data_IF_329870883859
#
_entry.id   IF_329870883859
#
_cell.length_a   1.000
_cell.length_b   1.000
_cell.length_c   1.000
_cell.angle_alpha   90.00
_cell.angle_beta   90.00
_cell.angle_gamma   90.00
#
_symmetry.space_group_name_H-M   'P 1'
#
loop_
_entity.id
_entity.type
_entity.pdbx_description
1 polymer ?
#
# COMPACT_ATOMS: atom_id res chain seq x y z
N UNK A 1 6.38 31.93 6.71
CA UNK A 1 5.75 31.53 5.75
C UNK A 1 4.62 29.99 5.95
N UNK A 2 3.74 29.74 5.41
CA UNK A 2 3.11 28.33 5.14
C UNK A 2 3.76 27.30 4.90
N UNK A 3 4.30 25.86 5.21
CA UNK A 3 4.72 24.99 4.52
C UNK A 3 3.45 24.92 3.31
N UNK A 4 2.60 25.09 2.96
CA UNK A 4 2.35 24.77 1.54
C UNK A 4 2.81 26.13 0.32
N UNK A 5 3.05 27.33 0.90
CA UNK A 5 3.72 28.58 0.13
C UNK A 5 5.30 27.89 -0.42
N UNK A 6 6.24 27.81 0.78
CA UNK A 6 7.59 26.83 0.30
C UNK A 6 6.92 25.85 -0.54
N UNK A 7 6.76 25.23 -0.38
CA UNK A 7 6.12 23.98 -1.40
C UNK A 7 5.96 24.28 -2.59
N UNK A 8 4.48 24.81 -2.95
CA UNK A 8 4.43 25.23 -4.47
C UNK A 8 5.92 25.84 -4.56
N UNK A 9 6.29 27.33 -4.01
CA UNK A 9 7.24 27.89 -4.78
C UNK A 9 8.56 26.75 -5.57
N UNK A 10 8.81 26.07 -4.23
CA UNK A 10 10.04 24.73 -4.69
C UNK A 10 9.66 24.23 -5.75
N UNK A 11 8.80 23.53 -5.97
CA UNK A 11 7.94 22.75 -6.89
C UNK A 11 7.84 23.64 -8.65
N UNK A 12 7.79 24.87 -8.10
CA UNK A 12 7.32 25.96 -9.46
C UNK A 12 8.49 25.97 -10.12
N UNK A 13 9.68 26.34 -8.85
CA UNK A 13 11.23 26.97 -9.01
C UNK A 13 12.46 25.47 -10.23
N UNK A 14 11.20 23.74 -9.71
CA UNK A 14 11.82 22.88 -10.54
C UNK A 14 11.75 22.49 -11.57
N UNK A 15 10.31 22.83 -11.92
CA UNK A 15 9.82 22.43 -13.42
C UNK A 15 10.19 23.48 -14.14
N UNK A 16 10.83 22.60 -15.72
CA UNK A 16 11.15 23.64 -16.43
C UNK A 16 10.18 23.84 -17.36
N UNK A 17 10.40 24.96 -18.55
CA UNK A 17 9.27 24.95 -19.41
C UNK A 17 9.06 24.00 -20.17
N UNK A 18 10.35 23.28 -20.65
CA UNK A 18 9.95 22.18 -21.74
C UNK A 18 9.34 21.05 -21.14
N UNK A 19 9.78 21.09 -19.73
CA UNK A 19 8.73 19.69 -19.07
C UNK A 19 7.34 19.58 -19.43
N UNK A 20 6.59 21.24 -19.53
CA UNK A 20 5.37 21.72 -19.27
C UNK A 20 4.93 22.00 -20.96
N UNK A 21 5.78 22.02 -22.08
CA UNK A 21 5.69 22.04 -23.50
C UNK A 21 5.61 23.26 -23.17
N UNK A 22 6.25 24.22 -22.76
CA UNK A 22 6.25 26.04 -23.12
C UNK A 22 7.89 26.30 -23.66
N UNK A 23 7.98 27.01 -24.74
CA UNK A 23 9.14 27.64 -25.38
C UNK A 23 10.17 27.94 -23.74
N UNK A 24 11.55 27.51 -23.89
CA UNK A 24 11.99 28.53 -23.34
C UNK A 24 12.57 29.40 -24.17
N UNK A 25 12.17 30.69 -24.14
CA UNK A 25 12.40 31.87 -24.63
C UNK A 25 14.05 32.30 -24.14
N UNK A 26 14.42 32.92 -24.95
CA UNK A 26 16.02 33.78 -24.75
C UNK A 26 15.66 34.70 -23.63
N UNK A 27 17.11 34.88 -22.68
CA UNK A 27 17.00 35.48 -22.17
C UNK A 27 16.47 35.26 -20.50
N UNK A 28 16.13 33.99 -20.30
CA UNK A 28 15.32 33.56 -19.24
C UNK A 28 16.14 33.73 -17.71
N UNK A 29 15.65 34.10 -16.51
CA UNK A 29 16.84 34.56 -15.38
C UNK A 29 16.49 33.37 -14.29
N UNK A 30 15.39 32.50 -14.89
CA UNK A 30 15.01 31.34 -13.94
C UNK A 30 14.85 30.31 -14.28
N UNK A 31 15.53 29.35 -13.78
CA UNK A 31 15.75 27.83 -14.54
C UNK A 31 14.15 27.04 -14.36
N UNK A 32 13.11 27.49 -13.55
CA UNK A 32 11.83 27.02 -13.36
C UNK A 32 10.68 27.34 -13.93
N UNK A 33 9.66 27.42 -13.29
CA UNK A 33 8.28 28.08 -14.20
C UNK A 33 8.47 29.41 -13.72
N UNK A 34 7.90 30.42 -14.79
CA UNK A 34 7.40 31.80 -13.86
C UNK A 34 6.09 31.56 -13.35
N UNK A 35 5.53 32.77 -12.22
CA UNK A 35 4.36 32.48 -12.20
C UNK A 35 3.24 32.85 -12.66
N UNK A 36 3.48 33.76 -14.01
CA UNK A 36 2.84 33.61 -15.31
C UNK A 36 2.27 32.47 -15.72
N UNK A 37 3.67 31.82 -16.10
CA UNK A 37 3.27 30.39 -16.60
C UNK A 37 2.86 29.38 -15.89
N UNK A 38 2.95 29.10 -14.37
CA UNK A 38 2.14 28.65 -13.86
C UNK A 38 0.54 29.17 -13.52
N UNK A 39 -0.13 30.02 -13.30
CA UNK A 39 -1.15 30.52 -13.42
C UNK A 39 -1.78 30.33 -15.05
N UNK A 40 -0.80 30.04 -15.87
CA UNK A 40 -1.59 29.95 -17.48
C UNK A 40 -2.11 28.31 -17.15
N UNK A 41 -0.68 27.47 -16.90
CA UNK A 41 -1.17 26.02 -16.88
C UNK A 41 -2.32 25.57 -15.72
N UNK A 42 -2.23 26.14 -14.89
CA UNK A 42 -3.56 26.19 -14.17
C UNK A 42 -4.41 26.53 -13.94
N UNK A 43 -4.88 27.39 -14.76
CA UNK A 43 -6.19 27.97 -15.45
C UNK A 43 -6.33 29.37 -14.11
N UNK A 44 -5.70 30.23 -13.76
CA UNK A 44 -5.61 30.93 -12.58
C UNK A 44 -4.97 32.27 -13.16
N UNK A 45 -5.38 33.26 -12.36
CA UNK A 45 -4.37 34.93 -12.01
C UNK A 45 -3.55 34.75 -12.07
N UNK A 46 -2.03 35.24 -12.33
CA UNK A 46 -1.00 35.28 -11.80
C UNK A 46 -0.92 35.84 -10.60
N UNK A 47 -2.13 37.32 -10.28
CA UNK A 47 -2.28 37.65 -8.30
C UNK A 47 -2.52 36.66 -7.63
N UNK A 48 -3.21 35.78 -8.12
CA UNK A 48 -3.59 34.31 -7.10
C UNK A 48 -2.64 33.73 -6.96
N UNK A 49 -1.32 33.25 -8.07
CA UNK A 49 -0.09 32.35 -7.12
C UNK A 49 0.46 33.01 -6.80
N UNK A 50 0.54 34.36 -6.69
CA UNK A 50 1.59 35.13 -5.78
C UNK A 50 0.76 35.35 -4.31
N UNK A 51 -0.46 35.45 -4.33
CA UNK A 51 -0.97 35.16 -2.81
C UNK A 51 -0.85 33.96 -2.19
N UNK A 52 -0.75 32.37 -3.08
CA UNK A 52 -0.96 31.78 -2.53
C UNK A 52 0.95 31.13 -2.50
N UNK A 53 1.60 31.59 -3.22
CA UNK A 53 3.35 31.90 -2.32
C UNK A 53 3.35 32.82 -1.45
N UNK A 54 2.82 33.60 -1.01
CA UNK A 54 3.00 34.36 0.03
C UNK A 54 2.09 34.26 1.19
N UNK A 55 1.34 33.09 1.15
CA UNK A 55 0.55 32.63 2.15
C UNK A 55 -0.54 33.41 2.65
N UNK A 56 -0.73 34.06 1.66
CA UNK A 56 -2.63 35.18 1.86
C UNK A 56 -3.57 34.56 1.31
N UNK A 57 -3.64 33.73 0.08
CA UNK A 57 -4.73 32.61 0.33
C UNK A 57 -4.80 31.68 1.12
N UNK A 58 -5.88 31.49 1.48
CA UNK A 58 -5.39 30.24 2.55
C UNK A 58 -7.22 29.47 1.82
N UNK A 59 -7.01 27.80 2.03
CA UNK A 59 -8.07 26.75 1.61
C UNK A 59 -8.19 27.03 0.05
N UNK A 60 -7.27 26.99 -1.05
CA UNK A 60 -7.68 26.51 -2.13
C UNK A 60 -8.33 25.50 -2.64
N UNK A 61 -9.19 25.79 -3.52
CA UNK A 61 -10.16 24.91 -3.74
C UNK A 61 -9.25 23.06 -3.97
N UNK A 62 -9.58 21.87 -3.67
CA UNK A 62 -9.43 20.89 -4.73
C UNK A 62 -9.16 20.68 -6.07
N UNK A 63 -10.12 21.02 -6.85
CA UNK A 63 -10.08 21.56 -8.56
C UNK A 63 -8.61 22.41 -8.19
N UNK A 64 -8.42 23.13 -7.66
CA UNK A 64 -7.14 24.24 -8.03
C UNK A 64 -5.71 22.96 -7.40
N UNK A 65 -6.11 22.53 -6.46
CA UNK A 65 -4.67 21.96 -6.31
C UNK A 65 -4.63 20.48 -7.04
N UNK A 66 -5.61 20.24 -7.65
CA UNK A 66 -5.49 19.05 -8.75
C UNK A 66 -4.97 19.73 -10.00
N UNK A 67 -5.20 20.82 -10.61
CA UNK A 67 -4.81 21.79 -11.31
C UNK A 67 -3.23 22.35 -11.04
N UNK A 68 -2.90 22.58 -9.84
CA UNK A 68 -1.53 23.15 -9.50
C UNK A 68 -0.69 21.86 -9.91
N UNK A 69 -1.25 20.92 -9.49
CA UNK A 69 -0.58 19.37 -9.54
C UNK A 69 -0.50 18.76 -10.78
N UNK A 70 -0.92 18.97 -11.51
CA UNK A 70 -0.88 18.81 -13.09
C UNK A 70 0.30 19.74 -13.67
N UNK A 71 0.12 20.99 -13.38
CA UNK A 71 1.05 21.84 -14.05
C UNK A 71 1.98 21.99 -13.62
N UNK A 72 2.50 21.22 -12.62
CA UNK A 72 3.92 20.95 -11.63
C UNK A 72 4.18 19.60 -11.82
N UNK A 73 3.81 18.55 -12.59
CA UNK A 73 4.08 17.68 -12.91
C UNK A 73 4.23 16.66 -11.99
N UNK A 74 3.28 16.70 -10.50
CA UNK A 74 4.01 16.15 -9.39
C UNK A 74 3.67 14.78 -9.74
N UNK A 75 4.48 13.86 -8.68
CA UNK A 75 4.19 12.86 -8.74
C UNK A 75 2.95 12.29 -7.75
N UNK A 76 2.28 11.01 -7.29
CA UNK A 76 1.30 10.95 -6.40
C UNK A 76 1.39 10.90 -5.21
N UNK A 77 2.67 11.25 -4.18
CA UNK A 77 3.29 11.12 -3.51
C UNK A 77 3.32 13.10 -3.50
N UNK A 78 3.84 13.70 -4.42
CA UNK A 78 3.93 14.87 -3.72
C UNK A 78 2.34 15.66 -4.29
N UNK A 79 1.87 15.17 -5.17
CA UNK A 79 -0.19 15.54 -5.35
C UNK A 79 -0.65 15.70 -3.85
N UNK A 80 -0.61 14.09 -2.72
CA UNK A 80 -1.07 14.09 -2.07
C UNK A 80 -0.35 14.75 -1.03
N UNK A 81 0.97 15.08 -1.01
CA UNK A 81 1.48 16.05 -0.33
C UNK A 81 1.18 17.58 -0.33
N UNK A 82 1.11 17.78 -1.51
CA UNK A 82 0.47 19.44 -1.98
C UNK A 82 -0.87 19.23 -0.79
N UNK A 83 -1.68 18.76 -1.35
CA UNK A 83 -3.16 18.37 -0.44
C UNK A 83 -3.07 19.18 1.07
N UNK A 84 -2.44 17.75 1.58
CA UNK A 84 -2.42 18.00 3.09
C UNK A 84 -1.97 19.35 3.52
N UNK A 85 -0.79 19.41 2.74
CA UNK A 85 0.06 21.12 3.30
C UNK A 85 -1.42 22.04 2.80
N UNK A 86 -2.43 21.94 2.28
CA UNK A 86 -3.60 22.67 1.91
C UNK A 86 -4.50 22.82 2.90
N UNK A 87 -4.37 21.69 3.70
CA UNK A 87 -5.52 21.39 4.38
C UNK A 87 -6.62 20.54 4.02
N UNK A 88 -6.36 19.85 2.26
CA UNK A 88 -7.37 19.50 1.88
C UNK A 88 -7.19 17.62 1.93
N UNK A 89 -8.27 16.81 1.95
CA UNK A 89 -7.93 15.57 1.76
C UNK A 89 -7.73 15.55 0.43
N UNK A 90 -6.28 14.17 0.04
CA UNK A 90 -6.02 14.17 -1.28
C UNK A 90 -6.95 13.82 -2.02
N UNK A 91 -7.10 13.61 -3.39
CA UNK A 91 -8.38 12.92 -4.30
C UNK A 91 -8.17 11.39 -4.00
N UNK A 92 -9.11 10.96 -4.54
CA UNK A 92 -8.99 9.03 -4.23
C UNK A 92 -8.40 8.96 -5.84
N UNK A 93 -7.97 7.75 -5.78
CA UNK A 93 -7.09 6.99 -6.24
C UNK A 93 -8.39 6.21 -7.13
N UNK A 94 -7.38 5.99 -8.41
CA UNK A 94 -8.05 4.80 -8.98
C UNK A 94 -8.42 3.87 -8.94
N UNK A 95 -7.78 2.76 -9.36
CA UNK A 95 -8.18 1.06 -8.66
C UNK A 95 -7.07 0.76 -7.63
N UNK A 96 -7.27 -0.06 -7.40
CA UNK A 96 -6.42 -1.04 -6.75
C UNK A 96 -4.88 -1.47 -7.47
N UNK A 97 -3.74 -0.78 -7.19
CA UNK A 97 -2.61 -1.86 -8.18
C UNK A 97 -2.37 -2.81 -7.75
N UNK A 98 -2.68 -3.97 -9.17
CA UNK A 98 -2.47 -5.23 -8.61
C UNK A 98 -1.23 -5.93 -9.89
N UNK A 99 -0.24 -5.20 -9.56
CA UNK A 99 1.22 -5.55 -10.12
C UNK A 99 2.10 -5.36 -9.27
N UNK A 100 3.16 -6.09 -8.92
CA UNK A 100 4.32 -6.13 -8.25
C UNK A 100 5.65 -4.99 -9.22
N UNK A 101 5.80 -3.79 -8.60
CA UNK A 101 7.00 -2.85 -9.24
C UNK A 101 8.37 -3.67 -9.23
N UNK A 102 9.36 -3.34 -10.34
CA UNK A 102 10.19 -3.84 -10.86
C UNK A 102 11.40 -3.92 -9.59
N UNK A 103 11.64 -2.93 -8.71
CA UNK A 103 12.01 -2.10 -7.34
C UNK A 103 11.59 -3.88 -6.34
N UNK A 104 10.25 -4.07 -6.32
CA UNK A 104 9.84 -4.89 -5.08
C UNK A 104 10.23 -6.36 -5.83
N UNK A 105 10.11 -6.37 -6.76
CA UNK A 105 10.71 -7.68 -7.50
C UNK A 105 11.90 -8.08 -7.35
N UNK A 106 12.61 -6.92 -7.56
CA UNK A 106 14.24 -7.46 -6.73
C UNK A 106 14.13 -7.62 -5.37
N UNK A 107 14.08 -6.87 -4.75
CA UNK A 107 13.89 -7.57 -3.34
C UNK A 107 13.37 -8.83 -2.85
N UNK A 108 12.08 -9.19 -3.44
CA UNK A 108 11.66 -10.46 -3.17
C UNK A 108 12.61 -11.70 -3.63
N UNK A 109 13.16 -11.29 -5.04
CA UNK A 109 13.54 -12.44 -5.53
C UNK A 109 15.39 -12.49 -4.81
N UNK A 110 15.81 -11.91 -4.10
CA UNK A 110 16.61 -12.22 -2.98
C UNK A 110 16.27 -12.44 -1.57
N UNK A 111 14.72 -12.43 -1.85
CA UNK A 111 14.70 -12.99 0.34
C UNK A 111 13.81 -14.29 0.45
N UNK A 112 14.72 -15.50 -0.78
CA UNK A 112 14.11 -16.43 -0.25
C UNK A 112 14.57 -17.63 1.02
N UNK A 113 15.20 -17.05 1.75
CA UNK A 113 15.03 -17.65 3.11
C UNK A 113 14.28 -16.93 4.12
N UNK A 114 13.57 -16.45 4.05
CA UNK A 114 12.58 -16.48 4.67
C UNK A 114 11.21 -16.21 3.76
N UNK A 115 10.14 -16.99 4.84
CA UNK A 115 8.91 -17.08 4.33
C UNK A 115 8.20 -15.35 4.00
N UNK A 116 7.91 -15.37 2.79
CA UNK A 116 7.23 -13.99 2.45
C UNK A 116 6.26 -14.04 1.23
N UNK A 117 5.62 -13.07 1.53
CA UNK A 117 4.38 -13.16 0.92
C UNK A 117 3.91 -11.47 -0.03
N UNK A 118 3.31 -11.05 -0.90
CA UNK A 118 3.29 -9.36 -1.12
C UNK A 118 1.92 -9.63 -1.58
N UNK A 119 0.93 -8.90 -1.09
CA UNK A 119 -0.46 -8.09 -1.34
C UNK A 119 -0.54 -6.92 -1.98
N UNK A 120 -1.89 -7.08 -2.03
CA UNK A 120 -2.42 -5.57 -3.18
C UNK A 120 -2.60 -4.93 -1.50
N UNK A 121 -3.41 -3.65 -1.51
CA UNK A 121 -4.25 -3.09 -0.78
C UNK A 121 -5.37 -3.31 -0.21
N UNK A 122 -5.78 -4.48 -1.22
CA UNK A 122 -7.03 -5.06 -1.10
C UNK A 122 -6.57 -6.14 -0.58
N UNK A 123 -5.02 -7.00 0.19
CA UNK A 123 -5.22 -7.96 0.53
C UNK A 123 -5.13 -9.32 -0.58
N UNK A 124 -5.16 -9.23 -1.29
CA UNK A 124 -5.42 -9.62 -3.05
C UNK A 124 -4.04 -10.84 -3.28
N UNK A 125 -3.45 -11.35 -2.83
CA UNK A 125 -2.09 -12.18 -2.95
C UNK A 125 -1.51 -11.97 -4.20
N UNK A 126 -0.47 -11.34 -4.54
CA UNK A 126 0.34 -11.00 -5.78
C UNK A 126 1.25 -12.11 -6.10
N UNK A 127 2.22 -12.25 -5.22
CA UNK A 127 3.40 -13.12 -5.26
C UNK A 127 3.88 -13.68 -3.57
N UNK A 128 4.11 -15.13 -3.72
CA UNK A 128 5.02 -15.87 -2.70
C UNK A 128 6.02 -16.36 -2.57
N UNK A 129 6.79 -16.49 -1.89
CA UNK A 129 7.99 -17.79 -2.19
C UNK A 129 7.87 -19.13 -1.60
N UNK A 130 8.86 -19.65 -2.75
CA UNK A 130 8.11 -21.62 -2.16
C UNK A 130 8.36 -21.51 -0.40
N UNK A 131 9.19 -21.32 0.26
CA UNK A 131 9.09 -21.00 1.70
C UNK A 131 8.02 -20.43 2.49
N UNK A 132 7.40 -19.48 1.83
CA UNK A 132 5.47 -18.90 2.36
C UNK A 132 4.90 -20.22 1.66
N UNK A 133 4.85 -20.95 0.40
CA UNK A 133 4.42 -21.66 0.17
C UNK A 133 4.32 -23.50 1.04
N UNK A 134 5.40 -23.51 1.59
CA UNK A 134 5.88 -24.56 2.59
C UNK A 134 5.54 -24.45 3.80
N UNK A 135 5.40 -23.40 4.14
CA UNK A 135 4.77 -22.88 5.72
C UNK A 135 3.54 -22.42 5.25
N UNK A 136 2.64 -22.03 4.71
CA UNK A 136 1.14 -21.85 4.96
C UNK A 136 0.21 -22.92 4.29
N UNK A 137 1.02 -24.13 4.00
CA UNK A 137 0.21 -25.16 2.73
C UNK A 137 0.43 -24.36 1.33
N UNK A 138 0.50 -25.51 0.39
CA UNK A 138 0.09 -25.26 -1.15
C UNK A 138 -1.12 -25.92 -1.13
N UNK A 139 -1.67 -25.21 -2.93
CA UNK A 139 -2.90 -26.12 -3.47
C UNK A 139 -3.86 -24.59 -3.60
N UNK A 140 -5.13 -25.26 -3.59
CA UNK A 140 -6.26 -24.70 -4.00
C UNK A 140 -6.75 -23.52 -2.73
N UNK A 141 -6.31 -23.29 -1.73
CA UNK A 141 -6.17 -22.33 -0.76
C UNK A 141 -6.06 -20.59 -0.67
N UNK A 142 -5.05 -20.66 -2.29
CA UNK A 142 -4.80 -19.79 -3.09
C UNK A 142 -5.51 -19.25 -4.47
N UNK A 143 -6.06 -19.92 -4.30
CA UNK A 143 -6.94 -19.74 -5.83
C UNK A 143 -8.31 -18.67 -5.97
N UNK A 144 -8.66 -18.55 -6.96
CA UNK A 144 -9.84 -17.79 -6.73
C UNK A 144 -10.21 -16.49 -5.49
N UNK A 145 -11.74 -16.20 -5.04
CA UNK A 145 -11.96 -15.48 -4.09
C UNK A 145 -10.72 -15.76 -2.75
N UNK A 146 -10.22 -16.94 -2.33
CA UNK A 146 -9.43 -18.06 -1.23
C UNK A 146 -8.48 -16.69 -1.73
N UNK A 147 -7.53 -16.66 -2.48
CA UNK A 147 -6.67 -15.59 -2.83
C UNK A 147 -6.63 -14.23 -2.31
N UNK A 148 -7.80 -14.56 -1.52
CA UNK A 148 -7.50 -12.55 -0.59
C UNK A 148 -7.60 -13.30 0.69
N UNK A 149 -6.34 -12.65 1.38
CA UNK A 149 -6.21 -12.85 2.78
C UNK A 149 -7.37 -12.84 4.08
N UNK A 150 -8.02 -11.50 3.61
CA UNK A 150 -9.14 -10.92 4.29
C UNK A 150 -10.38 -12.32 4.05
N UNK A 151 -10.41 -12.78 2.69
CA UNK A 151 -11.69 -13.26 2.47
C UNK A 151 -11.23 -14.53 3.61
N UNK A 152 -9.95 -15.22 3.07
CA UNK A 152 -9.63 -16.62 3.73
C UNK A 152 -10.02 -16.51 5.34
N UNK A 153 -9.55 -15.09 6.12
CA UNK A 153 -9.17 -15.18 7.37
C UNK A 153 -10.58 -15.19 8.14
N UNK A 154 -11.63 -14.80 7.28
CA UNK A 154 -13.48 -14.62 7.83
C UNK A 154 -14.18 -15.59 7.29
N UNK A 155 -14.20 -16.35 6.34
CA UNK A 155 -14.65 -17.68 5.87
C UNK A 155 -14.38 -19.00 5.60
N UNK A 156 -12.79 -18.95 5.26
CA UNK A 156 -12.73 -19.94 5.09
C UNK A 156 -11.32 -20.84 6.41
N UNK A 157 -11.70 -20.02 7.64
CA UNK A 157 -10.64 -20.08 8.70
C UNK A 157 -9.49 -20.11 8.95
N UNK A 158 -8.80 -20.15 9.26
CA UNK A 158 -7.44 -20.62 10.03
C UNK A 158 -6.49 -21.42 10.12
N UNK A 159 -6.91 -22.68 8.93
CA UNK A 159 -6.03 -23.75 9.01
C UNK A 159 -4.49 -23.36 8.59
N UNK A 160 -3.64 -24.30 9.33
CA UNK A 160 -2.12 -24.64 9.28
C UNK A 160 -1.68 -22.67 10.21
N UNK A 161 -2.95 -21.88 10.65
CA UNK A 161 -2.21 -20.42 11.57
C UNK A 161 -3.03 -20.57 12.34
N UNK A 162 -2.00 -21.26 13.74
CA UNK A 162 -2.80 -20.23 15.07
C UNK A 162 -2.51 -19.19 15.68
N UNK A 163 -3.21 -18.41 16.19
CA UNK A 163 -3.35 -16.95 17.06
C UNK A 163 -3.66 -17.29 18.44
N UNK A 164 -3.09 -16.49 19.51
CA UNK A 164 -4.12 -16.51 20.48
C UNK A 164 -5.09 -15.54 20.39
N UNK A 165 -5.95 -15.67 21.13
CA UNK A 165 -7.25 -15.00 21.16
C UNK A 165 -7.36 -13.01 21.24
N UNK A 166 -5.92 -12.75 21.84
CA UNK A 166 -5.99 -11.51 21.71
C UNK A 166 -5.22 -11.13 19.85
N UNK A 167 -4.40 -11.68 20.06
CA UNK A 167 -3.71 -11.33 18.24
C UNK A 167 -4.83 -11.71 17.22
N UNK A 168 -5.29 -12.71 17.47
CA UNK A 168 -6.43 -13.17 16.46
C UNK A 168 -7.27 -11.46 16.38
N UNK A 169 -8.26 -10.81 17.66
CA UNK A 169 -9.13 -10.30 17.59
C UNK A 169 -8.45 -8.86 17.09
N UNK A 170 -7.42 -8.75 17.54
CA UNK A 170 -6.75 -7.91 16.88
C UNK A 170 -6.17 -7.56 15.38
N UNK A 171 -5.53 -8.47 14.83
CA UNK A 171 -5.86 -8.76 13.00
C UNK A 171 -6.97 -8.96 12.44
N UNK A 172 -7.88 -9.54 13.11
CA UNK A 172 -9.70 -9.37 12.50
C UNK A 172 -9.93 -7.41 12.67
N UNK A 173 -9.48 -7.13 13.67
CA UNK A 173 -9.59 -5.64 13.38
C UNK A 173 -9.09 -4.76 12.52
N UNK A 174 -7.19 -4.85 12.18
CA UNK A 174 -6.51 -4.50 11.47
C UNK A 174 -6.80 -5.05 10.07
N UNK A 175 -7.64 -6.18 9.48
CA UNK A 175 -8.03 -6.13 7.91
C UNK A 175 -9.09 -5.75 7.75
N UNK A 176 -9.82 -5.30 8.96
CA UNK A 176 -11.26 -4.87 8.42
C UNK A 176 -11.18 -3.38 8.36
N UNK A 177 -10.68 -2.87 9.16
CA UNK A 177 -9.72 -1.30 9.10
C UNK A 177 -9.15 -1.06 7.84
N UNK A 178 -7.85 -1.75 7.42
CA UNK A 178 -7.59 -1.82 5.68
C UNK A 178 -8.88 -1.75 4.36
N UNK A 179 -9.52 -3.02 4.70
CA UNK A 179 -10.18 -2.97 3.23
C UNK A 179 -10.83 -1.60 3.77
N UNK A 180 -11.66 -1.17 4.61
CA UNK A 180 -12.29 0.26 4.65
C UNK A 180 -11.36 1.74 4.43
N UNK A 181 -10.02 1.66 4.98
CA UNK A 181 -9.31 2.43 3.95
C UNK A 181 -9.41 2.39 2.86
N UNK A 182 -9.34 1.04 2.04
CA UNK A 182 -8.39 1.04 0.68
C UNK A 182 -9.99 1.38 -0.20
N UNK A 183 -11.11 0.90 0.67
CA UNK A 183 -12.39 1.67 -0.33
C UNK A 183 -12.04 2.88 -0.40
N UNK A 184 -11.83 4.24 0.98
CA UNK A 184 -11.75 5.33 0.87
C UNK A 184 -10.84 5.68 0.04
N UNK A 185 -9.48 4.98 -0.55
CA UNK A 185 -8.45 5.46 -1.39
C UNK A 185 -9.31 5.36 -2.42
N UNK A 186 -9.64 3.87 -2.82
CA UNK A 186 -9.87 3.23 -4.52
C UNK A 186 -11.58 3.33 -4.07
N UNK A 187 -12.47 4.18 -4.34
CA UNK A 187 -13.81 4.03 -4.57
C UNK A 187 -14.12 3.66 -5.72
N UNK A 188 -13.38 3.98 -6.87
CA UNK A 188 -13.70 3.26 -8.57
C UNK A 188 -13.67 1.67 -8.50
N UNK A 189 -12.88 1.12 -7.35
CA UNK A 189 -12.53 -0.48 -8.11
C UNK A 189 -13.61 -1.37 -7.47
N UNK A 190 -14.17 -1.62 -8.32
CA UNK A 190 -15.70 -2.74 -8.14
C UNK A 190 -15.21 -4.05 -7.50
N UNK A 191 -13.79 -4.27 -8.07
CA UNK A 191 -13.58 -6.06 -6.91
C UNK A 191 -13.52 -5.68 -5.65
N UNK A 192 -13.20 -4.69 -5.47
CA UNK A 192 -12.89 -4.30 -4.00
C UNK A 192 -13.92 -4.40 -3.24
N UNK A 193 -15.17 -3.06 -4.16
CA UNK A 193 -16.24 -3.22 -3.47
C UNK A 193 -17.08 -4.82 -3.35
N UNK A 194 -17.07 -5.10 -4.13
CA UNK A 194 -17.26 -6.50 -4.26
C UNK A 194 -17.05 -7.80 -3.09
N UNK A 195 -15.38 -7.90 -2.93
CA UNK A 195 -15.01 -8.18 -1.87
C UNK A 195 -15.87 -8.02 -0.70
N UNK A 196 -15.96 -6.61 -0.41
CA UNK A 196 -16.47 -5.69 1.06
C UNK A 196 -17.98 -6.34 1.12
N UNK A 197 -18.73 -5.98 -0.09
CA UNK A 197 -20.49 -6.68 0.33
C UNK A 197 -20.32 -7.61 0.19
N UNK A 198 -19.61 -8.85 -0.61
CA UNK A 198 -19.45 -10.37 0.06
C UNK A 198 -19.41 -10.23 1.23
N UNK A 199 -18.29 -10.31 1.48
CA UNK A 199 -17.53 -10.91 3.07
C UNK A 199 -18.76 -10.25 3.93
N UNK A 200 -19.14 -8.61 4.04
CA UNK A 200 -20.55 -8.65 4.96
C UNK A 200 -21.46 -9.66 4.92
N UNK A 201 -21.47 -9.84 3.55
CA UNK A 201 -22.86 -10.88 3.43
C UNK A 201 -22.85 -12.64 4.22
N UNK A 202 -21.34 -12.68 4.41
CA UNK A 202 -20.87 -13.83 4.23
C UNK A 202 -20.44 -14.46 5.82
N UNK A 203 -19.65 -13.27 6.31
CA UNK A 203 -19.40 -13.44 7.47
C UNK A 203 -19.62 -12.43 8.85
N UNK A 204 -20.30 -12.96 9.69
CA UNK A 204 -21.00 -12.02 11.08
C UNK A 204 -19.85 -11.14 11.97
N UNK A 205 -19.03 -11.72 11.84
CA UNK A 205 -17.56 -11.14 12.38
C UNK A 205 -17.03 -10.21 11.86
N UNK A 206 -16.76 -10.53 10.41
CA UNK A 206 -16.17 -9.12 9.44
C UNK A 206 -17.51 -8.34 9.36
N UNK A 207 -19.01 -8.07 9.37
CA UNK A 207 -19.87 -7.26 9.55
C UNK A 207 -19.92 -6.70 10.97
N UNK A 208 -19.69 -6.95 12.20
CA UNK A 208 -19.34 -6.91 13.19
C UNK A 208 -18.00 -5.62 13.61
N UNK A 209 -16.71 -6.14 13.38
CA UNK A 209 -15.88 -5.65 12.92
C UNK A 209 -15.82 -3.87 12.17
N UNK A 210 -16.34 -4.54 10.63
CA UNK A 210 -16.63 -3.02 9.31
C UNK A 210 -17.84 -1.90 10.39
N UNK A 211 -18.98 -2.48 11.84
CA UNK A 211 -19.28 -1.53 12.41
C UNK A 211 -18.63 -0.96 13.03
N UNK A 212 -17.34 -1.29 13.80
CA UNK A 212 -16.77 -0.44 14.90
C UNK A 212 -15.83 0.67 14.44
N UNK A 213 -15.67 0.67 12.72
CA UNK A 213 -14.63 1.90 12.25
C UNK A 213 -13.61 2.44 13.13
N UNK A 214 -12.80 1.34 13.21
CA UNK A 214 -11.50 1.77 13.60
C UNK A 214 -9.96 1.78 13.06
N UNK A 215 -9.36 2.27 13.24
CA UNK A 215 -8.14 2.43 12.64
C UNK A 215 -6.67 1.38 12.56
N UNK A 216 -6.67 0.78 11.28
CA UNK A 216 -5.73 -0.36 11.68
C UNK A 216 -4.19 0.40 12.89
N UNK A 217 -3.57 -0.30 13.13
CA UNK A 217 -2.35 -0.29 13.69
C UNK A 217 -2.27 -1.73 13.54
N UNK A 218 -1.05 -1.76 12.33
CA UNK A 218 -0.28 -2.66 12.45
C UNK A 218 0.66 -2.62 13.12
N UNK A 219 0.98 -3.89 14.16
CA UNK A 219 1.53 -4.44 15.12
C UNK A 219 2.30 -5.66 14.58
N UNK A 220 3.70 -5.62 14.57
CA UNK A 220 4.23 -6.97 14.58
C UNK A 220 3.47 -7.91 15.67
N UNK A 221 3.09 -9.07 14.73
CA UNK A 221 1.88 -10.15 15.39
C UNK A 221 2.49 -11.49 15.76
N UNK A 222 2.55 -11.94 16.84
CA UNK A 222 3.16 -13.60 16.70
C UNK A 222 2.27 -14.53 16.38
N UNK A 223 2.45 -16.19 15.62
CA UNK A 223 1.79 -16.78 15.66
C UNK A 223 2.53 -17.87 15.36
N UNK A 224 1.78 -19.19 15.60
CA UNK A 224 1.97 -20.38 15.28
C UNK A 224 1.93 -21.04 13.85
N UNK A 225 2.93 -21.52 13.03
CA UNK A 225 2.57 -22.09 11.83
C UNK A 225 2.63 -23.21 12.15
N UNK A 226 1.35 -24.26 11.59
CA UNK A 226 1.52 -25.76 11.95
C UNK A 226 2.22 -26.44 10.49
N UNK A 227 3.35 -26.55 10.52
CA UNK A 227 3.96 -26.92 8.99
C UNK A 227 4.23 -28.79 9.04
N UNK A 228 4.85 -29.71 7.94
CA UNK A 228 4.89 -30.71 7.86
C UNK A 228 6.14 -31.08 8.55
N UNK A 229 6.99 -30.32 9.38
CA UNK A 229 8.14 -30.42 10.02
C UNK A 229 7.97 -30.20 11.55
N UNK A 230 6.37 -29.47 11.78
CA UNK A 230 6.09 -29.51 13.34
C UNK A 230 5.87 -28.06 13.31
N UNK A 231 5.25 -27.25 14.78
CA UNK A 231 4.67 -26.09 14.69
C UNK A 231 5.84 -25.42 14.58
N UNK A 232 5.81 -24.43 14.15
CA UNK A 232 7.06 -23.04 14.00
C UNK A 232 6.30 -21.91 14.59
N UNK A 233 6.93 -21.01 16.11
CA UNK A 233 6.23 -19.53 15.96
C UNK A 233 6.87 -18.56 15.01
N UNK A 234 6.52 -17.95 14.87
CA UNK A 234 7.13 -16.48 13.77
C UNK A 234 6.57 -15.55 14.40
N UNK A 235 7.25 -14.64 14.55
CA UNK A 235 7.23 -12.88 14.34
C UNK A 235 6.46 -12.61 12.71
N UNK A 236 5.62 -11.74 12.82
CA UNK A 236 4.52 -11.51 11.36
C UNK A 236 4.83 -10.28 11.17
N UNK A 237 5.66 -9.55 10.27
CA UNK A 237 6.13 -8.09 9.80
C UNK A 237 5.28 -7.82 8.77
N UNK A 238 4.68 -6.70 8.25
CA UNK A 238 3.94 -6.12 7.14
C UNK A 238 4.86 -4.72 6.87
N UNK A 239 5.34 -5.00 5.79
CA UNK A 239 5.94 -3.79 5.24
C UNK A 239 5.26 -3.09 4.46
N UNK A 240 4.89 -1.60 4.08
CA UNK A 240 4.46 -1.20 3.50
C UNK A 240 5.15 -0.56 2.28
N UNK A 241 5.12 -0.82 1.14
CA UNK A 241 5.76 0.17 -0.25
C UNK A 241 5.22 1.43 -0.27
N UNK A 242 6.01 2.55 -0.55
CA UNK A 242 5.23 4.16 -0.73
C UNK A 242 4.92 3.80 -2.36
N UNK A 243 3.86 4.39 -2.45
CA UNK A 243 3.80 4.70 -3.68
C UNK A 243 3.10 3.75 -4.68
N UNK A 244 2.59 1.91 -4.10
CA UNK A 244 2.32 1.36 -4.88
C UNK A 244 1.37 0.65 -4.07
N UNK A 245 0.78 0.76 -2.60
CA UNK A 245 -0.06 0.37 -1.79
C UNK A 245 0.52 -1.04 -1.48
N UNK A 246 1.74 -1.49 -2.08
CA UNK A 246 1.71 -3.29 -2.08
C UNK A 246 2.26 -2.86 -0.23
N UNK A 247 1.65 -4.62 0.44
CA UNK A 247 2.17 -5.07 1.60
C UNK A 247 3.08 -6.48 1.52
N UNK A 248 4.22 -6.41 1.89
CA UNK A 248 4.71 -7.49 2.06
C UNK A 248 4.90 -8.11 3.42
N UNK A 249 4.22 -9.05 3.27
CA UNK A 249 4.36 -9.78 5.06
C UNK A 249 5.61 -10.68 4.61
N UNK A 250 6.49 -10.56 5.99
CA UNK A 250 7.87 -11.37 6.38
C UNK A 250 7.57 -12.22 7.52
N UNK A 251 8.01 -13.96 7.43
CA UNK A 251 7.89 -14.07 8.51
C UNK A 251 9.29 -14.48 9.41
N UNK A 252 9.50 -14.02 10.45
CA UNK A 252 10.76 -14.10 10.65
C UNK A 252 10.97 -15.02 12.39
N UNK A 253 11.81 -15.71 13.09
CA UNK A 253 12.13 -16.46 13.53
C UNK A 253 13.42 -15.96 14.80
N UNK A 254 13.16 -16.29 16.03
CA UNK A 254 14.46 -16.29 16.58
C UNK A 254 15.84 -16.52 16.74
N UNK A 255 16.59 -15.88 15.98
CA UNK A 255 17.78 -16.86 15.43
C UNK A 255 18.35 -17.57 16.64
N UNK A 256 18.64 -19.14 15.58
CA UNK A 256 19.41 -19.73 16.42
C UNK A 256 18.58 -20.65 17.78
N UNK A 257 16.79 -20.32 17.42
CA UNK A 257 16.10 -21.16 18.42
C UNK A 257 15.56 -22.36 17.32
N UNK A 258 15.31 -23.77 18.15
CA UNK A 258 14.36 -24.71 17.38
C UNK A 258 13.46 -24.52 15.67
N UNK A 259 13.17 -23.69 16.15
CA UNK A 259 11.92 -22.92 15.41
C UNK A 259 12.93 -22.57 14.13
N UNK A 260 13.98 -21.81 14.42
CA UNK A 260 15.01 -21.20 13.33
C UNK A 260 15.47 -22.79 12.34
N UNK A 261 15.50 -24.03 13.07
CA UNK A 261 16.17 -24.96 12.75
C UNK A 261 14.95 -25.52 12.17
N UNK A 262 13.32 -25.68 12.90
CA UNK A 262 12.68 -26.43 11.60
C UNK A 262 12.04 -25.41 10.08
N UNK A 263 12.47 -24.38 10.83
CA UNK A 263 12.57 -23.19 9.43
C UNK A 263 13.38 -23.64 8.51
N UNK A 264 14.89 -24.02 8.67
CA UNK A 264 15.83 -24.47 8.19
C UNK A 264 15.39 -26.07 7.28
N UNK A 265 14.73 -26.76 7.90
CA UNK A 265 14.38 -27.95 7.39
C UNK A 265 13.08 -27.70 6.53
N UNK A 266 12.42 -27.02 6.62
CA UNK A 266 11.23 -26.64 5.43
C UNK A 266 11.66 -26.29 4.66
N UNK A 267 12.39 -25.42 4.55
CA UNK A 267 13.12 -24.66 3.11
C UNK A 267 13.76 -25.93 2.72
N UNK A 268 14.59 -27.05 3.10
CA UNK A 268 14.86 -27.86 2.47
C UNK A 268 14.34 -29.19 1.61
N UNK A 269 13.38 -29.46 2.72
CA UNK A 269 11.96 -30.60 2.56
C UNK A 269 10.90 -29.65 1.04
N UNK A 270 10.62 -28.12 1.38
CA UNK A 270 10.01 -27.60 0.55
C UNK A 270 10.56 -27.75 -0.30
N UNK A 271 11.50 -26.81 -0.85
CA UNK A 271 12.01 -26.93 -2.28
C UNK A 271 12.73 -28.62 -3.05
N UNK A 272 12.19 -29.83 -2.18
CA UNK A 272 12.00 -31.17 -2.96
C UNK A 272 11.07 -31.24 -3.12
N UNK A 273 10.10 -31.17 -2.92
CA UNK A 273 8.57 -31.30 -3.12
C UNK A 273 7.90 -30.49 -4.74
N UNK A 274 8.96 -29.20 -4.31
CA UNK A 274 8.68 -28.96 -5.67
C UNK A 274 8.83 -29.29 -6.77
N UNK A 275 9.89 -29.66 -7.12
CA UNK A 275 10.86 -30.27 -7.97
C UNK A 275 10.33 -31.76 -8.38
N UNK A 276 9.52 -32.19 -7.85
CA UNK A 276 8.82 -33.54 -8.14
C UNK A 276 7.20 -33.07 -8.57
N UNK A 277 7.12 -32.29 -8.61
CA UNK A 277 5.76 -31.88 -9.23
C UNK A 277 5.98 -30.85 -10.76
N UNK A 278 6.64 -31.08 -11.42
CA UNK A 278 6.75 -29.95 -12.17
C UNK A 278 7.52 -30.94 -13.35
#
# INVERSE_FOLDING_TARGET
>A
MSEFADVLRSWRDRVTPAEVGLPAGPGRRTAGLRREELAALAGVSVDYVVRLEQGRATNPSPQLLSALATALRLTEQERDHLFRVAGAAPPARGLVPRHITPGVQRIVDRLSDVPLAVFTASHDLLYRNDLWAAATGDGDRWQGRSANLVWQFFTDGHDGVDFDDEHAEAFASDLAADLRSAIGRYPADRQLAELVHDLRATSPEFERRWGEARIAEHRTSRKTLQTPVGPIEVDCDTLSVPGSDLRIVVYTVVPGSDDASRLDLLRVTGLQSVATSG
#
